data_IF_835164171894
#
_entry.id   IF_835164171894
#
_cell.length_a   1.000
_cell.length_b   1.000
_cell.length_c   1.000
_cell.angle_alpha   90.00
_cell.angle_beta   90.00
_cell.angle_gamma   90.00
#
_symmetry.space_group_name_H-M   'P 1'
#
loop_
_entity.id
_entity.type
_entity.pdbx_description
1 polymer ?
#
# COMPACT_ATOMS: atom_id res chain seq x y z
N UNK A 1 -26.04 -12.87 -60.69
CA UNK A 1 -26.12 -13.39 -59.52
C UNK A 1 -24.47 -12.79 -58.53
N UNK A 2 -24.29 -12.71 -57.81
CA UNK A 2 -22.78 -12.48 -57.04
C UNK A 2 -22.60 -13.71 -55.73
N UNK A 3 -22.57 -14.86 -56.98
CA UNK A 3 -22.20 -15.78 -55.96
C UNK A 3 -20.64 -15.46 -55.74
N UNK A 4 -20.13 -15.95 -54.44
CA UNK A 4 -18.59 -15.78 -53.75
C UNK A 4 -17.81 -14.86 -54.64
N UNK A 5 -18.43 -13.57 -54.40
CA UNK A 5 -17.96 -12.32 -55.05
C UNK A 5 -17.36 -12.35 -56.22
N UNK A 6 -17.28 -13.29 -57.56
CA UNK A 6 -17.49 -13.32 -58.36
C UNK A 6 -17.99 -11.88 -59.64
N UNK A 7 -17.58 -11.27 -60.44
CA UNK A 7 -18.02 -10.67 -61.46
C UNK A 7 -18.34 -11.45 -62.73
N UNK A 8 -19.21 -11.36 -63.86
CA UNK A 8 -19.15 -11.82 -65.03
C UNK A 8 -19.30 -10.83 -65.53
N UNK A 9 -18.87 -10.88 -66.95
CA UNK A 9 -18.59 -9.64 -67.66
C UNK A 9 -19.84 -9.88 -68.40
N UNK A 10 -20.63 -8.51 -68.75
CA UNK A 10 -21.59 -8.65 -69.19
C UNK A 10 -21.81 -8.79 -71.22
N UNK A 11 -20.32 -8.39 -71.41
CA UNK A 11 -20.16 -8.48 -72.97
C UNK A 11 -19.93 -9.93 -73.42
N UNK A 12 -18.70 -10.22 -73.10
CA UNK A 12 -17.77 -11.47 -73.31
C UNK A 12 -18.42 -12.92 -72.65
N UNK A 13 -19.30 -12.68 -71.25
CA UNK A 13 -20.06 -14.22 -70.36
C UNK A 13 -18.56 -14.61 -69.61
N UNK A 14 -17.78 -13.95 -69.68
CA UNK A 14 -16.61 -14.05 -69.05
C UNK A 14 -16.56 -14.23 -67.32
N UNK A 15 -16.65 -15.66 -66.48
CA UNK A 15 -16.12 -15.10 -65.25
C UNK A 15 -14.96 -14.90 -64.56
N UNK A 16 -15.18 -13.75 -63.77
CA UNK A 16 -13.69 -13.67 -63.36
C UNK A 16 -13.76 -14.85 -61.82
N UNK A 17 -12.27 -14.49 -61.62
CA UNK A 17 -11.94 -15.45 -60.56
C UNK A 17 -13.00 -15.07 -59.48
N UNK A 18 -13.33 -15.53 -58.32
CA UNK A 18 -13.33 -14.90 -57.11
C UNK A 18 -12.39 -14.37 -56.17
N UNK A 19 -12.71 -13.28 -55.79
CA UNK A 19 -11.80 -11.99 -55.06
C UNK A 19 -12.17 -12.22 -53.55
N UNK A 20 -11.88 -12.09 -52.85
CA UNK A 20 -11.81 -12.17 -50.90
C UNK A 20 -10.80 -11.18 -50.79
N UNK A 21 -11.13 -10.04 -49.83
CA UNK A 21 -10.47 -9.44 -49.27
C UNK A 21 -10.78 -9.85 -47.57
N UNK A 22 -9.61 -10.16 -46.99
CA UNK A 22 -10.12 -10.22 -45.29
C UNK A 22 -9.35 -8.65 -44.76
N UNK A 23 -10.07 -8.24 -43.70
CA UNK A 23 -9.69 -6.97 -42.86
C UNK A 23 -8.93 -7.33 -41.71
N UNK A 24 -7.52 -6.70 -41.59
CA UNK A 24 -6.88 -6.78 -40.50
C UNK A 24 -7.36 -7.13 -38.83
N UNK A 25 -6.93 -7.28 -38.08
CA UNK A 25 -6.89 -6.47 -36.69
C UNK A 25 -6.62 -5.08 -36.73
N UNK A 26 -5.69 -4.74 -36.85
CA UNK A 26 -5.43 -2.97 -36.96
C UNK A 26 -6.29 -2.37 -38.46
N UNK A 27 -7.19 -2.83 -38.71
CA UNK A 27 -8.26 -2.37 -40.22
C UNK A 27 -7.74 -2.00 -41.77
N UNK A 28 -6.05 -2.73 -41.51
CA UNK A 28 -5.71 -2.20 -43.06
C UNK A 28 -6.04 -3.58 -43.89
N UNK A 29 -6.20 -4.18 -45.19
CA UNK A 29 -6.57 -5.08 -45.85
C UNK A 29 -5.26 -6.18 -45.74
N UNK A 30 -5.97 -7.64 -45.88
CA UNK A 30 -4.68 -8.64 -46.37
C UNK A 30 -4.81 -8.12 -47.72
N UNK A 31 -3.91 -8.54 -48.83
CA UNK A 31 -3.95 -9.18 -50.03
C UNK A 31 -5.28 -9.77 -50.80
N UNK A 32 -5.83 -9.63 -51.81
CA UNK A 32 -6.86 -10.37 -51.97
C UNK A 32 -6.63 -11.65 -53.14
N UNK A 33 -7.29 -12.44 -52.31
CA UNK A 33 -7.31 -14.18 -52.63
C UNK A 33 -8.43 -14.90 -53.14
N UNK A 34 -7.93 -15.72 -53.93
CA UNK A 34 -8.83 -16.20 -55.05
C UNK A 34 -10.09 -18.01 -54.40
N UNK A 35 -9.48 -17.98 -53.50
CA UNK A 35 -10.45 -19.16 -52.73
C UNK A 35 -11.04 -18.74 -51.40
N UNK A 36 -12.16 -19.50 -50.65
CA UNK A 36 -12.49 -18.99 -49.39
C UNK A 36 -11.61 -19.65 -48.66
N UNK A 37 -10.95 -20.76 -48.62
CA UNK A 37 -10.22 -21.36 -47.60
C UNK A 37 -8.86 -20.13 -47.47
N UNK A 38 -8.34 -19.51 -48.35
CA UNK A 38 -6.82 -18.59 -48.30
C UNK A 38 -7.68 -17.70 -47.29
N UNK A 39 -8.55 -17.52 -47.70
CA UNK A 39 -9.53 -15.70 -46.82
C UNK A 39 -9.78 -16.19 -45.47
N UNK A 40 -9.95 -17.80 -45.35
CA UNK A 40 -10.58 -18.07 -43.74
C UNK A 40 -9.12 -18.88 -43.06
N UNK A 41 -8.00 -18.83 -44.07
CA UNK A 41 -6.83 -19.18 -43.32
C UNK A 41 -5.81 -17.64 -42.67
N UNK A 42 -6.71 -16.63 -43.51
CA UNK A 42 -6.05 -15.05 -43.54
C UNK A 42 -7.28 -13.93 -42.14
N UNK A 43 -7.90 -15.04 -41.80
CA UNK A 43 -8.64 -15.11 -40.38
C UNK A 43 -8.47 -15.77 -39.33
N UNK A 44 -7.75 -16.88 -39.20
CA UNK A 44 -6.96 -17.38 -38.93
C UNK A 44 -5.57 -16.86 -38.23
N UNK A 45 -5.10 -16.19 -38.97
CA UNK A 45 -3.55 -15.24 -39.15
C UNK A 45 -4.11 -14.60 -37.87
N UNK A 46 -5.38 -13.68 -37.78
CA UNK A 46 -5.69 -12.47 -36.91
C UNK A 46 -6.33 -13.07 -35.66
N UNK A 47 -6.91 -14.02 -35.71
CA UNK A 47 -7.84 -14.55 -34.81
C UNK A 47 -6.41 -15.18 -33.63
N UNK A 48 -5.51 -15.54 -33.80
CA UNK A 48 -4.75 -16.30 -33.73
C UNK A 48 -3.72 -15.14 -33.01
N UNK A 49 -3.96 -13.78 -33.04
CA UNK A 49 -2.82 -12.79 -32.69
C UNK A 49 -2.79 -12.46 -31.15
N UNK A 50 -4.05 -12.80 -30.37
CA UNK A 50 -4.57 -12.23 -29.28
C UNK A 50 -4.15 -11.19 -28.88
N UNK A 51 -3.70 -10.89 -27.28
CA UNK A 51 -3.02 -10.12 -27.02
C UNK A 51 -1.94 -10.35 -26.40
N UNK A 52 -0.41 -9.19 -26.14
CA UNK A 52 0.53 -9.51 -25.34
C UNK A 52 0.33 -8.86 -24.46
N UNK A 53 0.44 -9.18 -23.10
CA UNK A 53 0.42 -8.26 -21.92
C UNK A 53 1.85 -8.32 -21.30
N UNK A 54 2.18 -7.50 -20.82
CA UNK A 54 3.67 -6.69 -20.44
C UNK A 54 3.61 -6.05 -19.11
N UNK A 55 4.54 -6.24 -17.85
CA UNK A 55 4.47 -5.92 -16.70
C UNK A 55 6.05 -4.95 -16.92
N UNK A 56 6.22 -4.27 -15.26
CA UNK A 56 7.18 -3.44 -15.06
C UNK A 56 8.16 -4.44 -14.97
N UNK A 57 8.29 -6.17 -14.47
CA UNK A 57 9.10 -6.88 -13.98
C UNK A 57 8.56 -7.81 -14.73
N UNK A 58 9.23 -8.69 -15.49
CA UNK A 58 8.78 -9.77 -15.66
C UNK A 58 9.24 -10.09 -16.77
N UNK A 59 8.63 -11.21 -17.43
CA UNK A 59 8.57 -11.55 -19.18
C UNK A 59 6.89 -11.21 -19.60
N UNK A 60 7.11 -10.95 -20.88
CA UNK A 60 5.92 -10.68 -22.06
C UNK A 60 4.97 -11.78 -22.05
N UNK A 61 3.45 -11.91 -21.97
CA UNK A 61 2.38 -13.01 -21.88
C UNK A 61 1.94 -12.69 -23.16
N UNK A 62 1.96 -13.76 -24.15
CA UNK A 62 0.81 -13.72 -25.20
C UNK A 62 -0.53 -14.54 -24.61
N UNK A 63 -1.77 -14.11 -24.71
CA UNK A 63 -3.04 -14.37 -24.60
C UNK A 63 -3.86 -14.30 -25.76
N UNK A 64 -4.16 -15.60 -25.69
CA UNK A 64 -5.03 -15.94 -26.82
C UNK A 64 -6.41 -15.88 -26.92
N UNK A 65 -6.91 -15.71 -27.92
CA UNK A 65 -8.45 -15.85 -27.40
C UNK A 65 -9.22 -17.11 -26.76
N UNK A 66 -9.94 -16.60 -25.75
CA UNK A 66 -10.20 -17.86 -24.83
C UNK A 66 -9.84 -18.44 -23.82
N UNK A 67 -8.67 -17.69 -23.74
CA UNK A 67 -7.56 -17.50 -22.66
C UNK A 67 -8.62 -16.72 -21.60
N UNK A 68 -8.03 -16.99 -20.33
CA UNK A 68 -8.49 -16.12 -19.18
C UNK A 68 -7.40 -15.40 -18.51
N UNK A 69 -7.27 -14.66 -18.11
CA UNK A 69 -6.04 -13.45 -17.16
C UNK A 69 -6.60 -13.30 -15.92
N UNK A 70 -5.93 -13.88 -15.05
CA UNK A 70 -6.36 -13.50 -13.64
C UNK A 70 -5.39 -12.47 -13.12
N UNK A 71 -5.79 -11.25 -12.58
CA UNK A 71 -5.12 -10.20 -11.65
C UNK A 71 -5.12 -11.04 -10.35
N UNK A 72 -3.80 -10.75 -9.98
CA UNK A 72 -4.02 -11.12 -8.66
C UNK A 72 -2.31 -9.92 -7.82
N UNK A 73 -2.24 -10.24 -5.99
CA UNK A 73 -1.18 -9.73 -5.48
C UNK A 73 -0.99 -10.89 -4.79
N UNK A 74 0.12 -11.16 -4.95
CA UNK A 74 0.90 -12.35 -3.65
C UNK A 74 1.60 -11.89 -2.42
N UNK A 75 1.30 -10.74 -2.06
CA UNK A 75 1.53 -10.14 -1.17
C UNK A 75 0.38 -9.67 -0.15
N UNK A 76 -0.49 -9.61 -1.22
CA UNK A 76 -2.62 -9.34 -0.95
C UNK A 76 -2.26 -7.94 -0.07
N UNK A 77 -1.53 -7.15 -0.76
CA UNK A 77 -1.45 -5.39 0.16
C UNK A 77 -2.95 -4.99 -0.99
N UNK A 78 -2.56 -5.45 -2.19
CA UNK A 78 -3.48 -5.09 -3.26
C UNK A 78 -4.84 -6.06 -3.21
N UNK A 79 -6.00 -5.65 -3.39
CA UNK A 79 -7.08 -6.64 -3.49
C UNK A 79 -7.60 -6.30 -4.55
N UNK A 80 -7.90 -7.15 -5.80
CA UNK A 80 -8.37 -7.22 -7.25
C UNK A 80 -9.89 -7.61 -7.06
N UNK A 81 -11.08 -6.81 -7.56
CA UNK A 81 -12.00 -7.27 -7.47
C UNK A 81 -12.89 -7.47 -8.61
N UNK A 82 -13.46 -8.26 -9.60
CA UNK A 82 -14.33 -8.42 -10.40
C UNK A 82 -15.24 -7.88 -10.25
N UNK A 83 -15.97 -6.99 -11.28
CA UNK A 83 -17.41 -6.38 -10.67
C UNK A 83 -17.94 -6.57 -12.13
N UNK A 84 -18.95 -5.91 -12.39
CA UNK A 84 -19.72 -5.77 -13.34
C UNK A 84 -19.55 -5.06 -14.54
N UNK A 85 -20.08 -5.66 -15.66
CA UNK A 85 -19.41 -4.15 -16.81
C UNK A 85 -18.18 -4.57 -17.55
N UNK A 86 -17.71 -5.65 -16.85
CA UNK A 86 -15.84 -5.92 -17.72
C UNK A 86 -15.30 -5.18 -16.64
N UNK A 87 -15.09 -4.74 -15.62
CA UNK A 87 -14.96 -4.13 -14.60
C UNK A 87 -14.21 -4.63 -13.69
N UNK A 88 -12.40 -4.36 -13.22
CA UNK A 88 -11.95 -4.66 -12.19
C UNK A 88 -11.71 -4.22 -11.38
N UNK A 89 -11.79 -3.84 -10.30
CA UNK A 89 -11.55 -2.65 -8.96
C UNK A 89 -10.53 -3.16 -8.58
N UNK A 90 -9.36 -2.13 -7.84
CA UNK A 90 -8.10 -2.23 -7.32
C UNK A 90 -8.21 -1.26 -5.78
N UNK A 91 -8.24 -1.93 -4.95
CA UNK A 91 -8.61 -1.33 -3.60
C UNK A 91 -7.02 -2.12 -2.72
N UNK A 92 -7.18 -1.09 -1.60
CA UNK A 92 -5.64 -1.75 -0.43
C UNK A 92 -6.71 -2.90 -0.26
N UNK A 93 -6.07 -3.52 0.86
CA UNK A 93 -6.44 -4.48 2.12
C UNK A 93 -6.76 -3.95 3.21
N UNK A 94 -7.43 -4.26 4.06
CA UNK A 94 -7.98 -3.31 5.26
C UNK A 94 -6.68 -3.94 6.50
N UNK A 95 -5.30 -4.62 5.87
CA UNK A 95 -3.75 -4.99 6.30
C UNK A 95 -2.90 -4.24 5.25
N UNK A 96 -2.29 -3.38 5.10
CA UNK A 96 -1.00 -3.09 4.18
C UNK A 96 0.13 -3.62 5.04
N UNK A 97 1.04 -4.47 4.30
CA UNK A 97 2.62 -4.42 4.69
C UNK A 97 3.53 -3.81 3.87
N UNK A 98 4.44 -3.20 4.40
CA UNK A 98 5.26 -2.32 3.23
C UNK A 98 6.82 -3.15 3.87
N UNK A 99 7.73 -3.08 3.17
CA UNK A 99 9.38 -3.44 3.75
C UNK A 99 9.16 -4.69 4.15
N UNK A 100 8.27 -6.22 3.51
CA UNK A 100 7.71 -7.66 4.03
C UNK A 100 9.20 -8.13 4.12
N UNK A 101 9.86 -8.30 2.97
CA UNK A 101 11.45 -8.76 2.68
C UNK A 101 12.53 -8.72 3.88
N UNK A 102 12.18 -9.26 4.85
CA UNK A 102 13.17 -9.48 6.26
C UNK A 102 14.33 -10.54 5.75
N UNK A 103 14.17 -11.36 4.58
CA UNK A 103 15.53 -12.12 3.88
C UNK A 103 16.09 -11.19 3.32
N UNK A 104 16.13 -10.25 2.92
CA UNK A 104 16.70 -8.82 2.27
C UNK A 104 16.97 -7.85 3.37
N UNK A 105 16.93 -7.76 4.52
CA UNK A 105 16.53 -6.50 5.09
C UNK A 105 15.70 -5.95 5.47
N UNK A 106 14.44 -6.29 4.53
CA UNK A 106 13.53 -5.28 5.34
C UNK A 106 12.97 -5.48 6.60
N UNK A 107 12.16 -4.37 6.93
CA UNK A 107 11.85 -3.83 8.45
C UNK A 107 10.30 -3.52 7.90
N UNK A 108 9.18 -4.48 8.42
CA UNK A 108 8.13 -4.40 8.16
C UNK A 108 6.99 -3.34 9.20
N UNK A 109 6.66 -2.65 7.92
CA UNK A 109 5.77 -1.56 8.75
C UNK A 109 4.36 -1.93 8.33
N UNK A 110 3.30 -2.29 9.30
CA UNK A 110 2.19 -2.79 9.04
C UNK A 110 0.58 -1.55 9.36
N UNK A 111 0.41 -0.91 8.42
CA UNK A 111 -0.96 -0.09 8.65
C UNK A 111 -2.39 -1.24 8.69
N UNK A 112 -2.96 -0.96 9.76
CA UNK A 112 -3.98 -1.85 9.98
C UNK A 112 -4.81 -1.07 10.34
N UNK A 113 -5.77 -0.78 9.40
CA UNK A 113 -7.22 -0.61 9.08
C UNK A 113 -8.27 -0.71 10.23
N UNK A 114 -8.39 -1.91 10.16
CA UNK A 114 -9.53 -2.56 10.89
C UNK A 114 -9.13 -2.36 12.28
N UNK A 115 -7.62 -2.00 12.99
CA UNK A 115 -7.47 -1.94 14.02
C UNK A 115 -7.36 -0.51 14.67
N UNK A 116 -6.78 0.37 13.18
CA UNK A 116 -6.62 1.54 13.36
C UNK A 116 -5.43 1.80 13.87
N UNK A 117 -4.17 0.78 13.91
CA UNK A 117 -2.57 0.51 14.34
C UNK A 117 -1.35 0.76 13.27
N UNK A 118 -1.27 1.61 13.38
CA UNK A 118 0.57 1.47 12.55
C UNK A 118 1.45 0.93 13.62
N UNK A 119 2.46 -0.31 12.97
CA UNK A 119 2.86 -1.32 13.79
C UNK A 119 4.22 -1.39 13.41
N UNK A 120 5.29 -2.08 13.32
CA UNK A 120 6.35 -2.57 13.04
C UNK A 120 7.82 -1.29 12.85
N UNK A 121 6.94 -0.17 13.69
CA UNK A 121 8.01 1.03 13.39
C UNK A 121 9.58 0.76 14.54
N UNK A 122 10.86 0.67 14.08
CA UNK A 122 11.96 0.14 14.98
C UNK A 122 12.46 1.42 15.42
N UNK A 123 12.17 2.82 16.06
CA UNK A 123 12.19 3.87 16.94
C UNK A 123 11.54 3.82 17.93
N UNK A 124 11.90 2.02 18.76
CA UNK A 124 11.45 2.37 19.99
C UNK A 124 12.02 2.54 21.38
N UNK A 125 13.07 3.20 21.17
CA UNK A 125 13.77 3.65 22.27
C UNK A 125 14.18 5.28 22.08
N UNK A 126 14.24 5.57 23.02
CA UNK A 126 14.73 7.20 23.22
C UNK A 126 16.53 7.52 22.92
N UNK A 127 16.68 7.66 21.95
CA UNK A 127 18.42 7.74 21.34
C UNK A 127 19.43 8.38 21.56
N UNK A 128 20.32 9.04 20.91
CA UNK A 128 21.20 9.70 21.53
C UNK A 128 20.56 11.18 20.15
N UNK A 129 20.23 11.18 18.63
CA UNK A 129 19.94 11.64 18.04
C UNK A 129 18.54 12.64 18.67
N UNK A 130 18.52 13.80 18.36
CA UNK A 130 17.73 14.74 19.01
C UNK A 130 16.01 14.01 18.21
N UNK A 131 15.41 14.47 19.62
CA UNK A 131 13.88 14.00 18.92
C UNK A 131 13.37 14.99 17.90
N UNK A 132 13.68 16.59 18.64
CA UNK A 132 13.47 17.80 17.83
C UNK A 132 13.86 17.80 16.10
N UNK A 133 12.91 17.85 15.10
CA UNK A 133 13.26 18.03 13.53
C UNK A 133 13.03 16.43 13.21
N UNK A 134 13.31 15.17 14.12
CA UNK A 134 12.99 13.91 13.59
C UNK A 134 12.06 13.66 12.49
N UNK A 135 10.80 14.37 12.57
CA UNK A 135 9.63 14.46 11.71
C UNK A 135 8.88 13.18 11.56
N UNK A 136 9.58 11.91 12.17
CA UNK A 136 9.20 10.35 12.64
C UNK A 136 8.16 10.68 13.30
N UNK A 137 7.74 9.32 13.57
CA UNK A 137 6.07 9.08 14.54
C UNK A 137 6.94 8.18 15.35
N UNK A 138 6.32 8.90 16.79
CA UNK A 138 7.00 8.39 17.85
C UNK A 138 6.27 7.24 18.10
N UNK A 139 6.61 6.41 19.14
CA UNK A 139 6.04 5.15 19.39
C UNK A 139 5.86 5.31 21.18
N UNK A 140 4.84 3.90 21.27
CA UNK A 140 4.33 4.47 22.73
C UNK A 140 5.50 3.86 23.90
N UNK A 141 6.10 2.92 23.33
CA UNK A 141 7.59 3.02 24.03
C UNK A 141 8.62 3.85 24.63
N UNK A 142 9.10 4.92 23.36
CA UNK A 142 9.31 6.18 23.27
C UNK A 142 8.26 7.14 24.48
N UNK A 143 7.61 7.09 24.35
CA UNK A 143 6.61 8.05 25.34
C UNK A 143 6.57 7.97 26.54
N UNK A 144 6.50 5.89 26.96
CA UNK A 144 6.36 5.46 28.17
C UNK A 144 8.25 5.72 28.69
N UNK A 145 9.19 5.68 27.82
CA UNK A 145 10.48 5.79 28.41
C UNK A 145 10.82 7.06 28.85
N UNK A 146 9.84 8.31 28.24
CA UNK A 146 9.49 9.72 28.50
C UNK A 146 9.80 10.04 29.91
N UNK A 147 8.23 9.16 30.02
CA UNK A 147 7.71 9.13 31.48
C UNK A 147 8.07 8.55 32.91
N UNK A 148 8.73 7.55 32.06
CA UNK A 148 9.90 7.01 33.28
C UNK A 148 10.91 8.05 33.38
N UNK A 149 11.75 8.77 32.42
CA UNK A 149 12.53 9.41 32.95
C UNK A 149 11.76 10.71 33.53
N UNK A 150 10.80 11.42 33.27
CA UNK A 150 10.12 12.56 34.18
C UNK A 150 10.17 11.95 35.55
N UNK A 151 9.14 10.86 36.33
CA UNK A 151 9.66 10.05 37.50
C UNK A 151 10.64 10.12 38.02
N UNK A 152 11.72 9.62 37.31
CA UNK A 152 12.95 9.74 37.85
C UNK A 152 13.72 10.88 38.38
N UNK A 153 13.11 12.07 37.23
CA UNK A 153 13.87 13.36 37.60
C UNK A 153 12.65 14.02 38.78
N UNK A 154 11.77 13.67 39.29
CA UNK A 154 10.70 14.64 40.03
C UNK A 154 11.38 13.44 41.38
N UNK A 155 11.31 12.16 40.91
CA UNK A 155 12.22 11.57 42.19
C UNK A 155 11.07 11.18 43.36
N UNK A 156 11.56 10.63 44.44
CA UNK A 156 10.86 10.61 45.96
C UNK A 156 10.11 9.29 45.31
N UNK A 157 8.72 9.55 45.91
CA UNK A 157 7.67 8.23 45.49
C UNK A 157 6.95 8.33 44.12
N UNK A 158 8.00 9.08 43.01
CA UNK A 158 6.71 9.66 41.60
C UNK A 158 7.04 8.15 40.61
N UNK A 159 5.64 7.76 40.41
CA UNK A 159 5.45 6.88 39.57
C UNK A 159 4.88 7.30 37.97
N UNK A 160 5.16 6.13 37.00
CA UNK A 160 4.57 6.27 36.22
C UNK A 160 3.63 4.60 35.79
N UNK A 161 2.29 5.60 35.70
CA UNK A 161 1.07 4.37 35.56
C UNK A 161 0.67 4.17 34.14
N UNK A 162 1.01 3.44 33.35
CA UNK A 162 0.59 3.52 31.93
C UNK A 162 1.16 4.92 31.32
N UNK A 163 2.00 5.67 31.08
CA UNK A 163 1.57 6.73 30.62
C UNK A 163 1.53 7.51 31.65
N UNK A 164 0.75 7.64 32.31
CA UNK A 164 0.57 8.48 33.69
C UNK A 164 1.28 9.48 34.19
N UNK A 165 1.86 10.14 34.62
CA UNK A 165 3.21 10.24 35.69
C UNK A 165 2.31 10.54 37.48
N UNK A 166 2.76 10.17 38.23
CA UNK A 166 1.89 10.72 39.65
C UNK A 166 2.88 10.82 40.67
N UNK A 167 2.52 11.75 41.66
CA UNK A 167 3.49 11.64 43.05
C UNK A 167 2.42 12.21 43.88
N UNK A 168 2.82 11.62 45.17
CA UNK A 168 2.51 12.21 46.72
C UNK A 168 3.29 12.32 47.38
N UNK A 169 3.09 13.57 48.73
CA UNK A 169 4.00 13.81 49.78
C UNK A 169 5.29 14.00 49.24
N UNK A 170 5.78 15.30 48.34
CA UNK A 170 6.90 15.20 47.48
C UNK A 170 7.71 16.00 48.55
N UNK A 171 8.74 15.15 48.54
CA UNK A 171 9.98 16.23 49.81
C UNK A 171 9.83 15.76 50.98
N UNK A 172 8.49 14.88 50.72
CA UNK A 172 8.24 14.44 52.84
C UNK A 172 7.38 15.55 53.60
N UNK A 173 6.72 16.30 52.33
CA UNK A 173 5.91 17.37 52.77
C UNK A 173 4.59 17.09 53.12
N UNK A 174 3.95 16.59 52.73
CA UNK A 174 2.89 15.51 52.89
C UNK A 174 1.52 16.03 51.32
N UNK A 175 2.60 16.59 50.57
CA UNK A 175 1.75 17.58 49.58
C UNK A 175 2.37 16.79 48.03
N UNK A 176 0.69 17.03 47.03
CA UNK A 176 1.11 15.99 45.80
C UNK A 176 1.58 16.67 44.80
N UNK A 177 1.87 18.26 44.68
CA UNK A 177 1.90 19.05 43.64
C UNK A 177 3.58 19.60 44.25
N UNK A 178 4.54 20.01 42.74
CA UNK A 178 5.86 20.61 42.94
C UNK A 178 5.25 22.22 43.79
N UNK A 179 4.34 22.91 43.45
CA UNK A 179 4.06 24.08 43.62
C UNK A 179 3.35 24.12 45.03
N UNK A 180 3.30 22.79 45.79
CA UNK A 180 2.37 22.70 47.22
C UNK A 180 3.58 22.52 48.10
N UNK A 181 4.44 21.47 47.41
CA UNK A 181 5.50 21.45 48.20
C UNK A 181 6.51 22.26 48.55
N UNK A 182 6.87 23.38 47.67
CA UNK A 182 7.40 24.39 47.85
C UNK A 182 7.29 25.77 48.48
N UNK A 183 5.25 25.77 48.13
CA UNK A 183 5.24 26.65 49.12
C UNK A 183 4.89 25.90 50.48
N UNK A 184 4.40 25.24 50.88
CA UNK A 184 4.84 24.36 52.59
C UNK A 184 6.56 24.75 53.07
N UNK A 185 7.17 24.47 52.32
CA UNK A 185 8.62 24.45 52.52
C UNK A 185 9.09 25.99 52.98
N UNK A 186 8.47 26.85 51.98
CA UNK A 186 8.75 28.46 52.36
C UNK A 186 7.54 28.86 53.98
N UNK A 187 6.70 28.22 53.81
CA UNK A 187 6.13 28.89 54.91
C UNK A 187 6.72 27.98 56.20
N UNK A 188 7.13 27.42 56.36
CA UNK A 188 8.13 26.68 56.77
C UNK A 188 9.52 27.16 57.49
N UNK A 189 10.45 27.94 56.19
CA UNK A 189 11.31 28.72 56.49
C UNK A 189 10.89 30.28 56.72
N UNK A 190 10.05 30.67 56.12
CA UNK A 190 9.39 32.10 57.19
C UNK A 190 9.28 32.14 58.32
N UNK A 191 9.17 30.61 59.07
CA UNK A 191 8.63 31.00 60.57
C UNK A 191 10.51 31.08 61.23
N UNK A 192 11.40 30.78 60.69
CA UNK A 192 12.56 31.23 61.21
C UNK A 192 12.88 30.31 62.28
N UNK A 193 14.29 30.10 62.76
CA UNK A 193 14.58 29.18 63.68
C UNK A 193 14.66 29.76 65.16
N UNK A 194 13.74 29.58 65.94
CA UNK A 194 13.52 29.99 67.40
C UNK A 194 14.78 29.24 68.45
N UNK A 195 16.15 30.36 67.85
CA UNK A 195 17.10 30.11 68.41
C UNK A 195 17.08 30.46 69.86
N UNK A 196 17.36 29.62 71.15
CA UNK A 196 17.23 29.71 72.52
C UNK A 196 18.62 29.99 72.96
N UNK A 197 19.18 31.38 73.61
CA UNK A 197 20.26 32.04 74.20
C UNK A 197 20.46 31.55 75.54
#
# INVERSE_FOLDING_TARGET
AKALNTNIDPTTGEVAAPSFTVTKADGTKHPAVGTVQDALDKVGEEVTKGLNIVADNGSSEKVNLGDTVKYTSKDKNIVTTSGTGKEIDFSLAEKVTIGKDAANGGKPVVIDGKEGIVSGLTNTTLGAAPLAGSNKAATEAQLDATQVNLANVLGGNAANNNGNVTTSDIGGTGENTIHDAIKSVKATADKGWKLKA
#
